data_IF_727226406160
#
_entry.id   IF_727226406160
#
_cell.length_a   1.000
_cell.length_b   1.000
_cell.length_c   1.000
_cell.angle_alpha   90.00
_cell.angle_beta   90.00
_cell.angle_gamma   90.00
#
_symmetry.space_group_name_H-M   'P 1'
#
loop_
_entity.id
_entity.type
_entity.pdbx_description
1 polymer ?
#
# COMPACT_ATOMS: atom_id res chain seq x y z
N UNK A 1 -6.54 4.92 6.12
CA UNK A 1 -6.68 6.13 6.93
C UNK A 1 -5.34 6.91 7.37
N UNK A 2 -3.95 7.31 7.22
CA UNK A 2 -2.92 7.49 7.81
C UNK A 2 -3.76 8.57 9.44
N UNK A 3 -3.25 7.94 10.38
CA UNK A 3 -3.06 8.26 11.44
C UNK A 3 -2.59 9.95 11.56
N UNK A 4 -3.39 11.20 12.36
CA UNK A 4 -3.44 12.22 11.93
C UNK A 4 -2.08 12.68 12.99
N UNK A 5 -1.25 13.63 12.87
CA UNK A 5 0.11 13.67 13.70
C UNK A 5 -0.16 13.73 14.96
N UNK A 6 -1.45 14.55 15.04
CA UNK A 6 -1.64 14.77 16.64
C UNK A 6 -1.79 13.14 16.95
N UNK A 7 -2.63 12.01 16.63
CA UNK A 7 -2.90 10.77 17.19
C UNK A 7 -1.37 10.04 17.22
N UNK A 8 -0.16 10.36 16.02
CA UNK A 8 1.04 10.00 16.33
C UNK A 8 1.35 10.42 17.60
N UNK A 9 1.69 11.61 17.66
CA UNK A 9 2.02 12.01 19.06
C UNK A 9 1.74 11.80 20.36
N UNK A 10 0.46 11.36 20.22
CA UNK A 10 0.02 10.87 21.67
C UNK A 10 0.29 9.33 21.82
N UNK A 11 0.20 8.44 20.60
CA UNK A 11 0.74 7.12 20.63
C UNK A 11 2.30 6.67 21.44
N UNK A 12 2.76 7.61 20.11
CA UNK A 12 4.31 7.46 20.26
C UNK A 12 5.30 7.91 21.46
N UNK A 13 4.76 9.21 22.14
CA UNK A 13 4.76 10.24 23.15
C UNK A 13 4.14 10.13 24.39
N UNK A 14 3.14 9.80 24.17
CA UNK A 14 2.17 9.87 25.63
C UNK A 14 1.91 11.69 25.93
N UNK A 15 1.95 12.49 25.17
CA UNK A 15 1.73 13.81 24.67
C UNK A 15 0.74 13.99 25.00
N UNK A 16 -0.23 14.04 26.08
CA UNK A 16 -1.34 15.35 26.09
C UNK A 16 -1.66 16.28 25.10
N UNK A 17 -3.21 15.81 24.44
CA UNK A 17 -3.23 16.85 23.62
C UNK A 17 -4.29 17.83 24.59
N UNK A 18 -3.59 19.42 24.81
CA UNK A 18 -4.08 20.00 25.30
C UNK A 18 -5.97 20.24 25.06
N UNK A 19 -6.50 20.22 25.77
CA UNK A 19 -8.20 20.21 25.54
C UNK A 19 -8.85 19.19 25.80
N UNK A 20 -8.80 17.77 25.45
CA UNK A 20 -9.17 16.36 25.38
C UNK A 20 -9.58 15.77 26.55
N UNK A 21 -10.43 16.48 27.88
CA UNK A 21 -10.94 15.35 28.87
C UNK A 21 -11.45 14.00 28.54
N UNK A 22 -12.25 13.51 27.73
CA UNK A 22 -12.27 12.42 26.88
C UNK A 22 -11.71 11.66 26.32
N UNK A 23 -10.28 12.23 26.22
CA UNK A 23 -9.00 10.80 25.69
C UNK A 23 -8.66 10.16 27.29
N UNK A 24 -8.67 11.28 27.99
CA UNK A 24 -7.95 10.36 29.29
C UNK A 24 -9.01 9.43 30.02
N UNK A 25 -10.08 9.51 29.68
CA UNK A 25 -11.28 8.52 29.73
C UNK A 25 -10.80 7.30 29.11
N UNK A 26 -10.17 7.42 27.99
CA UNK A 26 -10.18 5.76 27.29
C UNK A 26 -8.94 5.47 27.16
N UNK A 27 -8.09 5.65 27.80
CA UNK A 27 -7.06 4.69 28.41
C UNK A 27 -7.09 4.06 29.78
N UNK A 28 -7.25 2.75 29.51
CA UNK A 28 -7.66 2.01 31.01
C UNK A 28 -6.38 1.97 31.61
N UNK A 29 -7.76 2.42 33.27
CA UNK A 29 -6.31 2.37 34.32
C UNK A 29 -6.38 1.22 34.69
N UNK A 30 -5.02 0.52 34.56
CA UNK A 30 -4.49 -0.30 35.22
C UNK A 30 -4.94 -1.94 35.44
N UNK A 31 -4.13 -2.83 34.95
CA UNK A 31 -4.47 -4.27 34.79
C UNK A 31 -5.43 -4.36 33.49
N UNK A 32 -5.46 -3.81 32.45
CA UNK A 32 -5.84 -4.25 31.33
C UNK A 32 -5.35 -5.14 30.97
N UNK A 33 -6.20 -5.83 30.58
CA UNK A 33 -5.80 -7.26 29.43
C UNK A 33 -5.32 -7.11 28.15
N UNK A 34 -4.60 -7.52 27.31
CA UNK A 34 -4.06 -7.05 26.07
C UNK A 34 -5.34 -7.23 25.13
N UNK A 35 -6.52 -7.89 25.37
CA UNK A 35 -7.43 -7.45 24.62
C UNK A 35 -8.43 -6.43 24.25
N UNK A 36 -8.23 -5.82 25.71
CA UNK A 36 -8.90 -4.36 25.61
C UNK A 36 -8.12 -3.01 24.84
N UNK A 37 -6.40 -2.97 25.12
CA UNK A 37 -5.48 -2.70 24.97
C UNK A 37 -5.99 -2.20 23.10
N UNK A 38 -6.06 -3.71 22.01
CA UNK A 38 -6.30 -4.29 20.71
C UNK A 38 -7.46 -3.52 20.53
N UNK A 39 -8.72 -3.83 21.30
CA UNK A 39 -9.63 -2.94 21.10
C UNK A 39 -9.93 -1.49 21.00
N UNK A 40 -9.07 -0.97 21.94
CA UNK A 40 -8.95 0.47 21.60
C UNK A 40 -8.18 0.67 20.33
N UNK A 41 -7.00 0.14 20.11
CA UNK A 41 -6.23 0.44 18.83
C UNK A 41 -7.43 0.67 17.75
N UNK A 42 -8.10 -0.69 17.64
CA UNK A 42 -8.70 -0.81 16.25
C UNK A 42 -9.71 -0.01 16.21
N UNK A 43 -10.59 1.07 17.27
CA UNK A 43 -11.46 2.05 17.02
C UNK A 43 -10.46 3.41 16.81
N UNK A 44 -9.01 3.04 16.87
CA UNK A 44 -8.28 4.58 16.53
C UNK A 44 -7.89 4.53 15.37
N UNK A 45 -7.30 3.35 15.09
CA UNK A 45 -6.43 2.90 13.77
C UNK A 45 -6.88 2.61 12.59
N UNK A 46 -8.01 2.17 12.68
CA UNK A 46 -8.74 1.28 11.44
C UNK A 46 -7.87 0.00 11.50
N UNK A 47 -7.63 -0.51 12.19
CA UNK A 47 -7.18 -2.14 12.21
C UNK A 47 -8.64 -2.68 12.41
N UNK A 48 -9.36 -2.77 12.04
CA UNK A 48 -10.64 -3.56 12.41
C UNK A 48 -10.55 -5.00 12.15
N UNK A 49 -9.67 -5.49 11.27
CA UNK A 49 -9.53 -7.21 11.17
C UNK A 49 -8.53 -7.66 12.08
N UNK A 50 -8.21 -6.99 13.19
CA UNK A 50 -7.25 -7.83 14.04
C UNK A 50 -7.67 -8.30 15.21
N UNK A 51 -7.51 -9.42 15.89
CA UNK A 51 -7.95 -10.04 16.74
C UNK A 51 -6.51 -10.18 17.49
N UNK A 52 -6.63 -10.01 18.84
CA UNK A 52 -6.29 -10.29 19.72
C UNK A 52 -6.14 -12.04 20.16
N UNK A 53 -5.22 -12.65 20.15
CA UNK A 53 -4.49 -14.17 20.39
C UNK A 53 -4.08 -14.14 21.80
N UNK A 54 -3.44 -13.34 22.25
CA UNK A 54 -3.02 -13.43 23.84
C UNK A 54 -1.58 -12.83 23.92
N UNK A 55 -0.83 -12.96 24.85
CA UNK A 55 0.46 -12.46 25.51
C UNK A 55 1.16 -13.50 24.99
N UNK A 56 2.32 -13.16 24.00
CA UNK A 56 3.75 -13.56 23.33
C UNK A 56 4.76 -14.35 24.43
N UNK A 57 4.81 -12.44 25.33
CA UNK A 57 6.15 -12.56 25.72
C UNK A 57 5.63 -11.31 27.05
N UNK A 58 6.53 -11.60 27.75
CA UNK A 58 6.62 -10.18 28.82
C UNK A 58 8.19 -9.97 29.25
N UNK A 59 9.14 -9.51 29.04
CA UNK A 59 10.16 -8.76 29.97
C UNK A 59 9.78 -7.59 30.66
N UNK A 60 10.41 -7.85 31.80
CA UNK A 60 10.03 -6.88 32.81
C UNK A 60 11.37 -6.50 33.59
N UNK A 61 11.69 -5.20 33.79
CA UNK A 61 13.25 -4.67 33.86
C UNK A 61 12.48 -3.69 35.24
N UNK A 62 12.19 -3.84 36.56
CA UNK A 62 12.37 -3.08 37.79
C UNK A 62 10.97 -2.37 37.37
N UNK A 63 10.32 -1.14 37.23
CA UNK A 63 9.12 -0.68 36.96
C UNK A 63 8.31 -0.52 35.66
N UNK A 64 9.34 -1.29 34.09
CA UNK A 64 8.82 -0.81 32.94
C UNK A 64 8.78 -2.30 32.79
N UNK A 65 8.20 -2.69 31.73
CA UNK A 65 7.57 -3.71 31.21
C UNK A 65 7.81 -4.01 29.57
N UNK A 66 8.34 -4.97 28.95
CA UNK A 66 7.82 -4.89 27.09
C UNK A 66 6.99 -6.12 27.33
N UNK A 67 5.77 -5.67 26.68
CA UNK A 67 4.98 -7.02 26.52
C UNK A 67 4.82 -6.98 25.03
N UNK A 68 4.53 -7.95 24.51
CA UNK A 68 4.63 -8.96 23.26
C UNK A 68 3.66 -9.39 23.15
N UNK A 69 2.48 -8.71 22.17
CA UNK A 69 1.07 -9.19 22.19
C UNK A 69 1.11 -9.75 20.17
N UNK A 70 0.74 -11.11 20.62
CA UNK A 70 -0.02 -11.65 19.06
C UNK A 70 -1.35 -11.03 18.77
N UNK A 71 -1.38 -10.87 17.46
CA UNK A 71 -2.81 -10.23 16.82
C UNK A 71 -2.49 -10.80 15.87
N UNK A 72 -3.98 -11.74 14.84
CA UNK A 72 -4.53 -12.38 14.38
C UNK A 72 -4.81 -11.37 13.43
N UNK A 73 -4.33 -11.30 12.42
CA UNK A 73 -5.06 -10.64 11.08
C UNK A 73 -5.98 -11.32 9.95
N UNK A 74 -7.44 -11.96 10.14
CA UNK A 74 -8.21 -12.64 9.98
C UNK A 74 -7.93 -12.88 8.09
N UNK A 75 -8.20 -11.47 7.34
CA UNK A 75 -8.46 -11.51 6.51
C UNK A 75 -6.76 -11.90 5.57
N UNK A 76 -5.69 -11.28 6.03
CA UNK A 76 -4.18 -11.75 5.69
C UNK A 76 -3.82 -13.70 6.23
N UNK A 77 -4.68 -14.02 7.39
CA UNK A 77 -4.32 -15.54 7.71
C UNK A 77 -3.12 -15.01 8.32
N UNK A 78 -2.63 -14.35 9.27
CA UNK A 78 -0.86 -14.21 9.53
C UNK A 78 -1.64 -13.10 10.57
N UNK A 79 -0.06 -13.69 11.54
CA UNK A 79 0.25 -13.38 12.73
C UNK A 79 1.25 -12.27 12.87
N UNK A 80 0.82 -11.07 13.56
CA UNK A 80 1.60 -10.38 14.07
C UNK A 80 2.34 -9.81 15.33
N UNK A 81 2.82 -9.44 15.76
CA UNK A 81 3.40 -9.28 17.04
C UNK A 81 3.70 -7.63 16.98
N UNK A 82 2.66 -7.30 18.34
CA UNK A 82 2.75 -5.87 18.35
C UNK A 82 2.98 -5.66 19.83
N UNK A 83 4.41 -4.84 20.05
CA UNK A 83 5.52 -4.53 21.57
C UNK A 83 4.60 -3.21 22.57
N UNK A 84 4.48 -3.53 23.56
CA UNK A 84 3.87 -2.21 24.18
C UNK A 84 4.74 -1.78 25.14
N UNK A 85 5.71 -1.09 25.90
CA UNK A 85 5.84 -0.57 26.54
C UNK A 85 5.15 -0.20 27.61
N UNK A 86 5.15 -0.75 29.31
CA UNK A 86 4.25 -0.62 30.52
C UNK A 86 5.22 0.00 31.26
N UNK A 87 4.70 0.66 32.32
CA UNK A 87 5.38 1.66 33.59
C UNK A 87 4.45 1.51 34.82
N UNK A 88 5.20 0.58 35.52
CA UNK A 88 4.55 0.74 36.80
C UNK A 88 4.60 1.65 37.66
N UNK A 89 3.46 2.29 38.03
CA UNK A 89 3.41 3.65 39.05
C UNK A 89 3.49 3.43 40.62
N UNK A 90 3.69 4.02 41.09
CA UNK A 90 3.54 3.88 42.63
C UNK A 90 2.29 3.17 43.44
N UNK A 91 1.23 3.55 42.73
CA UNK A 91 -0.05 2.62 43.01
C UNK A 91 0.00 1.00 42.52
N UNK A 92 1.12 0.78 42.38
CA UNK A 92 1.63 -1.13 41.80
C UNK A 92 0.90 -1.17 40.43
N UNK A 93 -0.06 -0.08 39.66
CA UNK A 93 -0.70 -0.56 38.43
C UNK A 93 0.62 -0.28 37.10
N UNK A 94 0.18 -0.82 35.92
CA UNK A 94 1.19 -0.78 35.06
C UNK A 94 0.16 -0.16 34.19
N UNK A 95 0.67 0.86 33.33
CA UNK A 95 0.06 2.28 32.40
C UNK A 95 1.04 1.29 30.88
N UNK A 96 0.22 1.87 29.87
CA UNK A 96 0.79 2.02 28.33
C UNK A 96 1.58 3.23 29.04
N UNK A 97 2.77 2.93 28.12
CA UNK A 97 3.25 4.44 27.51
C UNK A 97 3.90 4.57 26.39
N UNK A 98 4.40 3.33 25.55
CA UNK A 98 4.33 3.38 24.67
C UNK A 98 3.97 2.44 23.50
N UNK A 99 3.76 2.17 21.96
CA UNK A 99 3.61 0.83 21.15
C UNK A 99 5.39 1.16 20.65
N UNK A 100 6.27 0.21 21.16
CA UNK A 100 7.48 0.35 20.41
C UNK A 100 8.19 0.19 18.96
N UNK A 101 7.54 -0.63 18.67
CA UNK A 101 7.55 -1.21 16.98
C UNK A 101 6.25 -0.98 16.25
N UNK A 102 5.54 0.16 16.55
CA UNK A 102 4.12 0.28 15.97
C UNK A 102 4.56 0.83 14.34
N UNK A 103 5.78 1.51 14.17
CA UNK A 103 6.13 1.80 12.22
C UNK A 103 6.16 0.13 11.78
N UNK A 104 6.96 -0.54 12.19
CA UNK A 104 7.60 -1.67 11.68
C UNK A 104 6.57 -2.78 11.69
N UNK A 105 5.65 -2.63 12.53
CA UNK A 105 4.19 -3.24 12.87
C UNK A 105 3.75 -3.05 11.61
N UNK A 106 3.16 -2.05 11.20
CA UNK A 106 2.36 -1.24 9.94
C UNK A 106 2.97 -1.70 8.91
N UNK A 107 4.61 -1.24 8.92
CA UNK A 107 5.24 -1.60 7.01
C UNK A 107 4.99 -3.27 7.42
N UNK A 108 5.46 -4.04 8.00
CA UNK A 108 5.36 -5.57 7.74
C UNK A 108 3.61 -5.77 7.34
N UNK A 109 2.33 -5.42 7.92
CA UNK A 109 1.27 -5.62 7.62
C UNK A 109 0.42 -5.21 6.65
N UNK A 110 1.33 -3.94 6.14
CA UNK A 110 1.28 -3.22 4.66
C UNK A 110 1.86 -4.31 3.14
N UNK A 111 3.00 -4.72 3.33
CA UNK A 111 4.11 -5.95 2.50
C UNK A 111 3.29 -7.02 2.48
N UNK A 112 2.61 -7.59 3.79
CA UNK A 112 1.65 -8.49 3.60
C UNK A 112 0.53 -8.61 2.90
N UNK A 113 -0.34 -7.21 2.94
CA UNK A 113 -1.91 -7.24 2.27
C UNK A 113 -0.81 -6.92 0.56
N UNK A 114 -0.12 -6.14 0.47
CA UNK A 114 0.35 -6.51 -0.87
C UNK A 114 0.73 -7.84 -1.20
N UNK A 115 1.24 -8.52 -0.94
CA UNK A 115 1.94 -9.80 -1.01
C UNK A 115 0.55 -10.71 -1.16
N UNK A 116 -0.47 -10.80 -0.67
CA UNK A 116 -1.80 -11.57 -0.46
C UNK A 116 -2.62 -11.00 -1.73
N UNK A 117 -2.85 -9.40 -1.91
CA UNK A 117 -3.39 -8.87 -3.06
C UNK A 117 -2.60 -9.33 -4.36
N UNK A 118 -1.23 -9.64 -4.80
CA UNK A 118 -0.75 -9.77 -5.99
C UNK A 118 -1.09 -11.45 -5.90
N UNK A 119 -1.32 -12.10 -5.42
CA UNK A 119 -1.53 -13.28 -5.21
C UNK A 119 -3.18 -13.71 -5.53
N UNK A 120 -3.89 -13.01 -5.10
CA UNK A 120 -5.39 -12.40 -5.67
C UNK A 120 -5.54 -12.30 -6.64
N UNK A 121 -4.55 -11.43 -7.70
CA UNK A 121 -4.78 -10.91 -8.74
C UNK A 121 -4.19 -11.95 -9.51
N UNK A 122 -3.26 -12.65 -9.32
CA UNK A 122 -2.53 -13.77 -10.68
C UNK A 122 -3.61 -14.13 -11.44
N UNK A 123 -4.69 -14.96 -10.75
CA UNK A 123 -6.01 -15.39 -11.99
C UNK A 123 -6.50 -14.27 -12.55
N UNK A 124 -6.83 -13.00 -12.26
CA UNK A 124 -7.05 -11.98 -13.03
C UNK A 124 -6.11 -11.55 -13.91
N UNK A 125 -4.82 -11.64 -13.82
CA UNK A 125 -3.66 -11.38 -14.67
C UNK A 125 -4.12 -12.29 -16.21
N UNK A 126 -4.07 -13.33 -15.38
CA UNK A 126 -3.95 -14.97 -16.31
C UNK A 126 -5.15 -14.23 -17.92
N UNK A 127 -6.40 -14.14 -17.13
CA UNK A 127 -7.50 -13.69 -17.94
C UNK A 127 -7.32 -12.75 -18.36
N UNK A 128 -6.77 -11.81 -18.32
CA UNK A 128 -6.55 -10.26 -18.86
C UNK A 128 -5.36 -10.58 -20.14
N UNK A 129 -4.31 -11.25 -19.81
CA UNK A 129 -3.42 -11.74 -21.00
C UNK A 129 -4.09 -12.82 -21.73
N UNK A 130 -4.80 -13.27 -21.34
CA UNK A 130 -5.56 -14.52 -22.09
C UNK A 130 -6.67 -14.01 -23.68
N UNK A 131 -6.99 -12.37 -22.90
CA UNK A 131 -8.21 -11.90 -23.56
C UNK A 131 -7.42 -10.46 -24.26
N UNK A 132 -6.71 -9.92 -23.44
CA UNK A 132 -5.74 -8.56 -24.43
C UNK A 132 -3.99 -8.69 -24.45
N UNK A 133 -3.41 -9.04 -25.26
CA UNK A 133 -1.65 -9.41 -25.35
C UNK A 133 -1.32 -7.36 -25.18
N UNK A 134 -0.47 -7.42 -24.46
CA UNK A 134 0.21 -6.03 -23.92
C UNK A 134 1.65 -6.43 -24.62
N UNK A 135 2.30 -5.52 -25.56
CA UNK A 135 3.61 -5.78 -25.91
C UNK A 135 4.44 -4.44 -25.63
N UNK A 136 5.50 -3.85 -24.61
CA UNK A 136 6.42 -2.85 -24.48
C UNK A 136 7.00 -2.33 -25.90
N UNK A 137 7.11 -1.31 -26.12
CA UNK A 137 8.15 -0.75 -27.50
C UNK A 137 8.46 0.10 -27.46
N UNK A 138 8.08 1.14 -26.61
CA UNK A 138 8.43 2.48 -26.09
C UNK A 138 9.19 2.92 -24.67
N UNK A 139 9.74 3.49 -24.57
CA UNK A 139 9.91 3.72 -23.07
C UNK A 139 11.52 5.17 -23.07
N UNK A 140 10.68 6.19 -23.10
CA UNK A 140 11.66 7.55 -23.22
C UNK A 140 11.61 8.75 -22.25
N UNK A 141 12.25 9.30 -21.99
CA UNK A 141 11.63 10.79 -21.48
C UNK A 141 11.68 12.02 -22.51
N UNK A 142 11.08 12.90 -22.94
CA UNK A 142 10.57 14.39 -23.42
C UNK A 142 10.29 15.67 -22.79
N UNK A 143 10.83 16.14 -23.15
CA UNK A 143 10.81 17.69 -23.08
C UNK A 143 9.55 18.68 -23.58
N UNK A 144 8.61 18.88 -22.31
CA UNK A 144 7.72 20.27 -22.35
C UNK A 144 8.44 21.49 -23.36
N UNK A 145 7.50 21.67 -24.52
CA UNK A 145 8.35 22.94 -25.27
C UNK A 145 7.93 24.03 -24.58
N UNK A 146 7.01 24.27 -23.74
CA UNK A 146 6.62 25.54 -22.33
C UNK A 146 7.04 25.56 -21.67
N UNK A 147 7.97 24.43 -20.80
CA UNK A 147 8.81 24.32 -19.71
C UNK A 147 10.12 23.58 -19.88
N UNK A 148 11.16 24.73 -19.18
CA UNK A 148 12.37 23.79 -18.62
C UNK A 148 11.97 23.22 -17.78
N UNK A 149 11.63 22.97 -17.06
CA UNK A 149 11.36 22.20 -15.39
C UNK A 149 11.06 20.94 -15.83
N UNK A 150 9.40 20.62 -16.24
CA UNK A 150 8.76 19.60 -16.48
C UNK A 150 9.33 18.84 -17.70
N UNK A 151 9.46 17.36 -17.34
CA UNK A 151 9.34 16.45 -18.16
C UNK A 151 8.59 15.75 -18.49
N UNK A 152 8.58 14.77 -19.43
CA UNK A 152 7.07 13.55 -19.32
C UNK A 152 7.93 12.36 -19.76
N UNK A 153 7.73 11.44 -19.08
CA UNK A 153 8.06 10.17 -19.26
C UNK A 153 7.20 9.05 -20.46
N UNK A 154 7.39 9.11 -21.49
CA UNK A 154 6.60 8.48 -22.47
C UNK A 154 6.29 7.23 -22.56
N UNK A 155 5.56 6.46 -22.57
CA UNK A 155 5.55 5.11 -23.25
C UNK A 155 4.55 4.92 -23.92
N UNK A 156 5.54 4.05 -25.08
CA UNK A 156 4.30 3.10 -26.08
C UNK A 156 4.41 1.69 -25.67
N UNK A 157 2.89 1.25 -25.78
CA UNK A 157 2.32 -0.12 -25.86
C UNK A 157 1.94 -0.77 -27.11
N UNK A 158 1.88 -1.63 -27.23
CA UNK A 158 0.78 -2.65 -28.42
C UNK A 158 -0.09 -3.25 -27.58
N UNK A 159 -1.40 -3.38 -27.98
CA UNK A 159 -2.73 -3.76 -27.50
C UNK A 159 -2.95 -4.86 -28.17
N UNK A 160 -3.22 -6.01 -27.96
CA UNK A 160 -3.88 -7.29 -29.04
C UNK A 160 -5.52 -8.16 -28.90
N UNK A 161 -6.29 -7.61 -29.10
CA UNK A 161 -7.70 -8.05 -28.69
C UNK A 161 -7.60 -9.35 -29.18
N UNK A 162 -7.61 -10.10 -28.17
CA UNK A 162 -8.05 -11.66 -28.56
C UNK A 162 -9.16 -12.09 -27.73
N UNK A 163 -9.96 -11.40 -27.37
CA UNK A 163 -11.30 -11.75 -26.68
C UNK A 163 -12.10 -12.45 -27.06
N UNK A 164 -12.87 -12.23 -28.52
CA UNK A 164 -14.29 -12.20 -29.13
C UNK A 164 -15.04 -10.67 -28.91
N UNK A 165 -14.86 -10.33 -28.54
CA UNK A 165 -15.67 -8.76 -28.20
C UNK A 165 -14.49 -7.46 -28.43
N UNK A 166 -15.42 -6.28 -28.29
CA UNK A 166 -14.31 -5.03 -28.68
C UNK A 166 -14.24 -4.71 -26.96
N UNK A 167 -12.98 -4.21 -26.76
CA UNK A 167 -12.51 -3.42 -25.47
C UNK A 167 -12.63 -1.74 -25.42
N UNK A 168 -13.34 -1.66 -24.40
CA UNK A 168 -13.96 0.12 -24.28
C UNK A 168 -13.40 0.70 -23.34
N UNK A 169 -12.43 -0.11 -22.26
CA UNK A 169 -11.92 0.61 -21.45
C UNK A 169 -10.72 -0.51 -21.13
N UNK A 170 -9.40 0.53 -20.92
CA UNK A 170 -8.08 -0.36 -20.28
C UNK A 170 -7.74 0.91 -19.41
N UNK A 171 -7.22 0.13 -17.96
CA UNK A 171 -6.03 0.52 -17.52
C UNK A 171 -5.03 -0.20 -16.80
N UNK A 172 -3.97 0.35 -16.40
CA UNK A 172 -3.00 -0.57 -16.38
C UNK A 172 -1.78 0.51 -15.43
N UNK A 173 -0.33 -0.61 -15.32
CA UNK A 173 0.77 0.23 -14.47
C UNK A 173 1.83 0.34 -15.50
N UNK A 174 3.09 1.19 -15.37
CA UNK A 174 4.26 0.82 -15.83
C UNK A 174 4.90 1.36 -14.72
N UNK A 175 6.14 0.38 -14.38
CA UNK A 175 7.22 0.19 -13.71
C UNK A 175 8.34 0.28 -14.21
N UNK A 176 9.44 1.05 -13.17
CA UNK A 176 10.61 1.20 -13.37
C UNK A 176 11.76 0.46 -12.45
N UNK A 177 12.68 -0.27 -12.49
CA UNK A 177 13.01 -1.27 -11.46
C UNK A 177 14.24 -1.08 -11.68
N UNK A 178 15.36 -0.25 -10.27
CA UNK A 178 15.91 -0.14 -9.77
C UNK A 178 17.22 -1.48 -10.25
N UNK A 179 18.42 -1.16 -10.05
CA UNK A 179 19.66 -2.66 -10.34
C UNK A 179 19.01 -4.34 -9.53
N UNK A 180 18.91 -3.24 -8.13
CA UNK A 180 18.56 -4.21 -7.16
C UNK A 180 17.02 -5.00 -7.02
N UNK A 181 16.50 -4.85 -8.35
CA UNK A 181 15.22 -5.45 -8.54
C UNK A 181 13.84 -4.41 -7.60
N UNK A 182 14.26 -3.48 -7.21
CA UNK A 182 13.08 -2.85 -6.01
C UNK A 182 12.64 -1.92 -7.50
N UNK A 183 11.09 -1.56 -7.28
CA UNK A 183 10.61 -0.37 -8.31
C UNK A 183 11.16 0.68 -7.36
N UNK A 184 11.18 1.73 -8.21
CA UNK A 184 11.78 2.88 -7.39
C UNK A 184 11.00 4.32 -8.54
N UNK A 185 9.67 3.50 -9.52
CA UNK A 185 8.82 4.47 -10.22
C UNK A 185 7.62 3.86 -10.31
N UNK A 186 6.58 4.33 -10.16
CA UNK A 186 5.33 3.49 -11.01
C UNK A 186 4.52 4.61 -11.13
N UNK A 187 3.86 3.81 -12.05
CA UNK A 187 2.58 5.51 -12.94
C UNK A 187 1.65 4.77 -13.35
N UNK A 188 0.52 5.20 -13.18
CA UNK A 188 -0.73 4.27 -13.90
C UNK A 188 -1.31 4.97 -15.33
N UNK A 189 -1.98 3.98 -15.99
CA UNK A 189 -2.39 4.75 -17.71
C UNK A 189 -3.72 4.16 -17.68
N UNK A 190 -4.50 4.78 -18.65
CA UNK A 190 -5.78 4.74 -18.82
C UNK A 190 -6.23 4.89 -20.13
N UNK A 191 -7.51 4.42 -20.92
CA UNK A 191 -7.65 4.79 -22.29
C UNK A 191 -9.21 4.43 -22.50
N UNK A 192 -10.05 5.16 -22.59
CA UNK A 192 -11.23 4.46 -22.96
C UNK A 192 -11.20 4.67 -24.65
N UNK A 193 -10.25 4.77 -25.30
CA UNK A 193 -10.12 3.86 -26.80
C UNK A 193 -10.21 3.12 -27.24
N UNK A 194 -11.68 2.25 -28.07
CA UNK A 194 -11.88 1.16 -28.35
C UNK A 194 -11.07 0.55 -29.32
N UNK A 195 -10.76 -0.67 -28.81
CA UNK A 195 -10.13 -1.80 -29.54
C UNK A 195 -11.08 -3.04 -30.04
N UNK A 196 -10.94 -2.93 -30.95
CA UNK A 196 -11.72 -3.71 -31.90
C UNK A 196 -11.40 -5.53 -31.67
N UNK A 197 -12.20 -6.18 -31.24
CA UNK A 197 -11.75 -7.44 -31.27
C UNK A 197 -11.42 -7.91 -32.48
N UNK A 198 -9.85 -8.67 -32.55
CA UNK A 198 -8.92 -9.49 -33.41
C UNK A 198 -8.20 -8.24 -33.95
N UNK A 199 -7.86 -6.97 -33.54
CA UNK A 199 -7.18 -6.21 -34.09
C UNK A 199 -5.90 -6.00 -32.44
N UNK A 200 -4.53 -5.20 -33.57
CA UNK A 200 -4.23 -4.35 -32.30
C UNK A 200 -4.20 -3.32 -32.45
N UNK A 201 -3.38 -2.22 -31.52
CA UNK A 201 -3.73 -0.54 -31.60
C UNK A 201 -2.27 -0.11 -30.65
N UNK A 202 -1.56 1.04 -31.23
CA UNK A 202 -0.21 1.04 -30.23
C UNK A 202 -1.41 2.19 -29.49
N UNK A 203 -0.86 2.20 -27.84
CA UNK A 203 -1.17 3.06 -27.20
C UNK A 203 -0.28 3.91 -26.60
N UNK A 204 -0.43 5.13 -26.64
CA UNK A 204 0.77 5.90 -26.21
C UNK A 204 0.54 7.05 -24.78
N UNK A 205 1.34 6.82 -23.68
CA UNK A 205 0.85 7.04 -22.29
C UNK A 205 1.60 8.08 -22.36
N UNK A 206 2.11 9.05 -21.69
CA UNK A 206 2.63 10.11 -20.73
C UNK A 206 2.69 10.65 -19.11
N UNK A 207 3.38 10.70 -18.47
CA UNK A 207 3.37 10.69 -17.09
C UNK A 207 4.46 12.36 -17.08
N UNK A 208 3.55 13.28 -16.44
CA UNK A 208 4.42 14.37 -15.91
C UNK A 208 5.07 14.17 -14.73
N UNK A 209 6.80 14.51 -15.39
CA UNK A 209 7.82 14.08 -13.95
C UNK A 209 8.32 15.12 -13.57
N UNK A 210 7.84 15.60 -12.16
CA UNK A 210 8.49 16.75 -11.30
C UNK A 210 9.55 16.42 -10.73
N UNK A 211 10.70 17.44 -10.95
CA UNK A 211 12.03 17.48 -10.17
C UNK A 211 12.41 17.33 -8.72
N UNK A 212 11.15 17.58 -8.25
CA UNK A 212 11.44 18.20 -6.78
C UNK A 212 10.26 17.20 -5.79
N UNK A 213 10.03 16.38 -6.72
CA UNK A 213 9.59 14.59 -6.27
C UNK A 213 10.85 13.86 -6.40
N UNK A 214 10.84 12.94 -5.11
CA UNK A 214 12.04 12.43 -5.41
C UNK A 214 12.38 11.41 -6.65
N UNK A 215 10.94 10.56 -6.45
CA UNK A 215 10.99 9.12 -7.59
C UNK A 215 10.82 9.52 -8.85
N UNK A 216 10.85 10.86 -9.15
CA UNK A 216 10.58 11.73 -10.68
C UNK A 216 11.67 11.80 -10.76
N UNK A 217 12.55 12.62 -9.69
CA UNK A 217 13.88 13.15 -10.24
C UNK A 217 15.05 11.81 -10.42
N UNK A 218 14.36 10.76 -9.93
CA UNK A 218 15.67 9.46 -9.76
C UNK A 218 15.31 8.83 -11.41
N UNK A 219 13.87 8.75 -12.12
CA UNK A 219 13.84 8.65 -13.41
C UNK A 219 14.65 9.54 -14.30
N UNK A 220 14.21 10.77 -13.99
CA UNK A 220 14.92 12.03 -14.71
C UNK A 220 16.49 11.74 -15.29
N UNK A 221 17.10 11.60 -13.85
CA UNK A 221 18.57 11.22 -14.02
C UNK A 221 18.74 10.15 -14.30
N UNK A 222 17.99 8.82 -14.27
CA UNK A 222 18.68 7.28 -14.90
C UNK A 222 18.51 7.33 -16.73
N UNK A 223 19.44 6.61 -16.61
CA UNK A 223 19.87 6.38 -18.43
C UNK A 223 18.34 4.97 -18.54
N UNK A 224 17.60 6.01 -19.08
CA UNK A 224 16.62 4.56 -19.66
C UNK A 224 16.72 3.30 -20.10
N UNK A 225 17.82 3.52 -21.30
CA UNK A 225 17.90 2.47 -22.00
C UNK A 225 18.76 1.26 -21.29
N UNK A 226 19.09 1.38 -19.80
CA UNK A 226 19.64 0.61 -19.10
C UNK A 226 18.21 0.42 -18.22
N UNK A 227 17.31 1.08 -17.87
CA UNK A 227 16.50 0.56 -16.88
C UNK A 227 16.01 -0.13 -17.23
N UNK A 228 15.49 -1.56 -16.58
CA UNK A 228 14.52 -2.35 -16.47
C UNK A 228 12.92 -1.66 -16.43
N UNK A 229 12.23 -2.09 -17.01
CA UNK A 229 10.56 -2.10 -17.01
C UNK A 229 9.55 -2.96 -16.99
N UNK A 230 8.90 -2.92 -16.59
CA UNK A 230 7.61 -3.20 -16.86
C UNK A 230 6.52 -2.48 -17.03
N UNK A 231 4.90 -3.09 -17.92
CA UNK A 231 3.98 -2.37 -18.25
C UNK A 231 2.96 -3.61 -18.27
N UNK A 232 1.42 -3.24 -17.25
CA UNK A 232 0.89 -4.93 -17.39
C UNK A 232 -0.39 -4.20 -17.25
N UNK A 233 -1.55 -4.86 -17.82
CA UNK A 233 -3.12 -4.11 -17.87
C UNK A 233 -3.59 -4.42 -16.41
N UNK A 234 -4.34 -3.90 -15.86
CA UNK A 234 -4.69 -3.95 -14.14
C UNK A 234 -6.61 -4.04 -14.18
N UNK A 235 -6.88 -3.22 -15.71
CA UNK A 235 -8.27 -3.46 -15.62
C UNK A 235 -8.73 -3.64 -17.44
N UNK A 236 -9.66 -4.31 -17.87
CA UNK A 236 -9.88 -4.56 -19.15
C UNK A 236 -11.52 -4.16 -19.10
N UNK A 237 -12.28 -3.81 -19.62
CA UNK A 237 -13.95 -3.30 -19.59
C UNK A 237 -14.38 -3.81 -21.26
N UNK A 238 -15.34 -4.23 -21.16
CA UNK A 238 -15.50 -4.67 -22.94
C UNK A 238 -16.96 -4.34 -22.74
N UNK A 239 -17.54 -4.35 -24.61
CA UNK A 239 -18.63 -3.29 -25.40
C UNK A 239 -19.98 -4.43 -24.36
N UNK A 240 -19.92 -5.36 -23.94
CA UNK A 240 -21.12 -6.21 -23.01
C UNK A 240 -21.39 -6.00 -21.74
N UNK A 241 -20.42 -5.15 -21.09
CA UNK A 241 -20.25 -4.51 -19.64
C UNK A 241 -19.52 -5.51 -18.90
N UNK A 242 -19.26 -6.83 -19.40
CA UNK A 242 -18.60 -7.73 -18.65
C UNK A 242 -17.37 -7.05 -18.50
N UNK A 243 -16.41 -7.53 -17.39
CA UNK A 243 -15.02 -6.60 -16.79
C UNK A 243 -14.12 -7.59 -16.31
N UNK A 244 -12.88 -7.44 -16.56
CA UNK A 244 -11.72 -7.65 -15.54
C UNK A 244 -11.37 -6.83 -14.58
N UNK A 245 -11.00 -6.88 -13.87
CA UNK A 245 -10.29 -5.63 -12.56
C UNK A 245 -9.48 -6.12 -11.18
N UNK A 246 -8.37 -5.67 -11.40
CA UNK A 246 -7.48 -6.00 -10.43
C UNK A 246 -7.91 -5.52 -8.72
N UNK A 247 -8.02 -6.32 -7.73
CA UNK A 247 -8.54 -5.82 -6.46
C UNK A 247 -7.68 -5.08 -5.85
N UNK A 248 -7.85 -4.24 -4.97
CA UNK A 248 -7.19 -3.49 -4.87
C UNK A 248 -7.90 -2.76 -3.05
N UNK A 249 -8.51 -3.61 -2.38
CA UNK A 249 -8.44 -3.99 -1.23
C UNK A 249 -9.04 -5.44 -0.96
N UNK A 250 -8.67 -6.32 0.35
CA UNK A 250 -8.53 -7.71 0.68
C UNK A 250 -10.15 -7.58 0.59
N UNK A 251 -10.86 -8.34 0.10
CA UNK A 251 -12.17 -8.87 0.12
C UNK A 251 -12.72 -9.64 1.68
N UNK A 252 -13.94 -9.09 1.52
CA UNK A 252 -14.49 -8.91 3.39
C UNK A 252 -14.56 -10.17 3.83
#
# INVERSE_FOLDING_TARGET
PLLTSETRSYIIHGDKPEGDAEVQKSIPAGNENGAEIVDNLKSRTGFGSLKYEGVENTDINDDNAIVSIKLRDEKLSRDFILKIKMQQLDDGLWRLQEITNLQDFMKEREEAVKAKLAELNKPIAGQIDANVKLDKKLLQITSVHYSSIIRMLETEVSLTNTSGKNVNYIAGMLELYGDDGQIFYSGSFASNAVLRNGSSKLYKFDFELNPYVKEDAAVISSDLSKVKWDAYLTNVAFDDGSSFDYLTELPK
#
